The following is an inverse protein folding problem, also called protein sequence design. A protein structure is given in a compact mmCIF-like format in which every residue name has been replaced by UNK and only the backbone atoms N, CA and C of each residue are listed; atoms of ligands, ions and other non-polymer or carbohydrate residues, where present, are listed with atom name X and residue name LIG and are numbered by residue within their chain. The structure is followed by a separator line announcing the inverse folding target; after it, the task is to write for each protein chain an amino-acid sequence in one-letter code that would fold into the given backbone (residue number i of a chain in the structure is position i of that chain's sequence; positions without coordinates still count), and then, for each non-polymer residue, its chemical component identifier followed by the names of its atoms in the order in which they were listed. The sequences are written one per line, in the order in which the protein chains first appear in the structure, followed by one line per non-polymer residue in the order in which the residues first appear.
data_IF_502119667165
#
_entry.id   IF_502119667165
#
_cell.length_a   1.000
_cell.length_b   1.000
_cell.length_c   1.000
_cell.angle_alpha   90.00
_cell.angle_beta   90.00
_cell.angle_gamma   90.00
#
_symmetry.space_group_name_H-M   'P 1'
#
loop_
_entity.id
_entity.type
_entity.pdbx_description
1 polymer ?
#
# COMPACT_ATOMS: atom_id res chain seq x y z
N UNK A 1 23.93 1.91 18.78
CA UNK A 1 22.95 1.29 18.25
C UNK A 1 22.73 0.72 16.87
N UNK A 2 22.90 -0.70 17.10
CA UNK A 2 23.03 -1.14 15.91
C UNK A 2 21.55 -1.68 14.90
N UNK A 3 20.96 -0.61 14.24
CA UNK A 3 19.77 -0.91 13.39
C UNK A 3 20.09 -2.26 12.74
N UNK A 4 18.46 -3.03 12.91
CA UNK A 4 18.46 -4.51 12.38
C UNK A 4 18.63 -4.71 11.11
N UNK A 5 19.05 -4.82 10.02
CA UNK A 5 18.91 -4.53 8.51
C UNK A 5 17.62 -5.59 8.24
N UNK A 6 18.06 -6.67 9.03
CA UNK A 6 17.01 -7.31 7.88
C UNK A 6 15.14 -7.03 8.68
N UNK A 7 14.91 -6.49 9.60
CA UNK A 7 13.76 -5.96 9.65
C UNK A 7 13.53 -4.74 8.96
N UNK A 8 14.21 -3.69 8.72
CA UNK A 8 14.69 -3.24 7.73
C UNK A 8 14.43 -3.06 5.96
N UNK A 9 15.09 -4.49 5.79
CA UNK A 9 14.51 -4.94 4.56
C UNK A 9 13.50 -5.53 4.59
N UNK A 10 12.98 -5.89 5.41
CA UNK A 10 11.56 -6.52 5.46
C UNK A 10 10.08 -5.35 5.37
N UNK A 11 10.76 -4.35 6.01
CA UNK A 11 9.71 -3.22 5.80
C UNK A 11 9.81 -2.28 4.46
N UNK A 12 10.72 -2.40 4.02
CA UNK A 12 11.28 -2.07 2.69
C UNK A 12 10.88 -2.49 1.33
N UNK A 13 10.55 -3.78 1.82
CA UNK A 13 9.70 -5.38 0.98
C UNK A 13 8.16 -4.57 0.76
N UNK A 14 7.67 -4.33 2.21
CA UNK A 14 5.98 -3.73 2.25
C UNK A 14 6.15 -2.80 1.73
N UNK A 15 6.81 -1.51 1.56
CA UNK A 15 6.67 -0.40 1.02
C UNK A 15 6.80 -0.36 -0.61
N UNK A 16 7.51 -1.25 -1.18
CA UNK A 16 7.95 -1.40 -2.70
C UNK A 16 6.60 -2.37 -3.22
N UNK A 17 5.80 -3.25 -2.65
CA UNK A 17 4.55 -3.18 -2.54
C UNK A 17 3.51 -2.46 -2.33
N UNK A 18 3.66 -1.44 -1.49
CA UNK A 18 2.46 -0.48 -1.36
C UNK A 18 2.74 0.45 -2.51
N UNK A 19 3.77 1.30 -2.75
CA UNK A 19 3.83 1.79 -3.63
C UNK A 19 3.46 2.05 -5.05
N UNK A 20 3.50 0.53 -5.80
CA UNK A 20 2.33 0.58 -6.66
C UNK A 20 1.21 0.06 -7.02
N UNK A 21 0.90 -0.19 -5.89
CA UNK A 21 -0.86 0.01 -5.21
C UNK A 21 -1.56 1.49 -5.11
N UNK A 22 -0.50 1.83 -4.48
CA UNK A 22 -0.97 3.57 -4.54
C UNK A 22 -0.82 4.26 -5.34
N UNK A 23 -0.07 3.78 -6.33
CA UNK A 23 -0.93 4.50 -8.14
C UNK A 23 -1.90 3.82 -8.64
N UNK A 24 -1.55 2.33 -8.55
CA UNK A 24 -2.87 1.38 -8.86
C UNK A 24 -4.74 1.64 -8.44
N UNK A 25 -4.17 2.31 -7.46
CA UNK A 25 -5.88 2.37 -6.48
C UNK A 25 -6.93 3.52 -7.58
N UNK A 26 -5.71 4.90 -7.58
CA UNK A 26 -6.49 5.59 -8.08
C UNK A 26 -6.62 5.59 -9.66
N UNK A 27 -6.09 5.04 -9.99
CA UNK A 27 -6.12 4.74 -11.61
C UNK A 27 -7.43 3.72 -12.04
N UNK A 28 -7.43 2.30 -10.99
CA UNK A 28 -8.80 1.80 -11.29
C UNK A 28 -10.13 2.34 -10.50
N UNK A 29 -10.28 3.69 -9.83
CA UNK A 29 -11.01 4.21 -9.47
C UNK A 29 -11.26 5.01 -10.62
N UNK A 30 -10.54 5.42 -11.32
CA UNK A 30 -10.91 6.69 -12.26
C UNK A 30 -11.41 5.81 -13.66
N UNK A 31 -10.76 4.67 -13.78
CA UNK A 31 -11.08 3.63 -14.67
C UNK A 31 -13.14 3.26 -14.21
N UNK A 32 -13.09 3.04 -13.18
CA UNK A 32 -14.69 2.51 -12.37
C UNK A 32 -14.96 4.11 -12.72
N UNK A 33 -14.98 4.84 -12.35
CA UNK A 33 -16.03 5.77 -12.78
C UNK A 33 -16.46 5.86 -14.39
N UNK A 34 -15.27 5.97 -15.38
CA UNK A 34 -15.90 5.83 -17.03
C UNK A 34 -16.79 4.86 -16.96
N UNK A 35 -16.45 3.22 -16.20
CA UNK A 35 -17.16 2.67 -16.12
C UNK A 35 -18.16 1.96 -16.05
N UNK A 36 -18.67 3.12 -14.90
CA UNK A 36 -20.05 3.42 -14.73
C UNK A 36 -21.07 3.77 -15.71
N UNK A 37 -20.65 5.10 -16.06
CA UNK A 37 -21.11 6.13 -17.19
C UNK A 37 -21.33 4.93 -18.16
N UNK A 38 -20.86 4.12 -19.01
CA UNK A 38 -20.89 3.83 -19.92
C UNK A 38 -21.62 2.18 -19.64
N UNK A 39 -21.99 1.64 -18.42
CA UNK A 39 -22.45 0.20 -18.51
C UNK A 39 -22.72 0.03 -17.22
N UNK A 40 -23.23 0.69 -16.53
CA UNK A 40 -23.60 0.72 -14.91
C UNK A 40 -22.94 -0.16 -13.81
N UNK A 41 -21.61 -0.44 -14.18
CA UNK A 41 -20.64 -1.39 -13.97
C UNK A 41 -19.96 -1.19 -12.70
N UNK A 42 -20.26 -0.98 -10.94
CA UNK A 42 -19.47 -0.68 -10.02
C UNK A 42 -18.21 -1.19 -9.71
N UNK A 43 -17.90 -3.06 -10.54
CA UNK A 43 -17.19 -3.47 -10.10
C UNK A 43 -15.89 -2.98 -10.42
N UNK A 44 -15.09 -2.20 -10.98
CA UNK A 44 -14.12 -1.52 -11.17
C UNK A 44 -14.27 -0.40 -9.90
N UNK A 45 -15.12 0.30 -9.59
CA UNK A 45 -15.44 1.19 -8.60
C UNK A 45 -14.73 0.84 -7.59
N UNK A 46 -15.18 -0.62 -7.22
CA UNK A 46 -15.31 -1.13 -5.58
C UNK A 46 -13.83 -1.78 -5.78
N UNK A 47 -13.54 -2.49 -6.77
CA UNK A 47 -11.94 -2.94 -6.80
C UNK A 47 -10.70 -1.98 -6.16
N UNK A 48 -11.30 -0.90 -7.45
CA UNK A 48 -9.94 0.70 -6.91
C UNK A 48 -10.42 0.98 -5.63
N UNK A 49 -11.05 0.79 -4.75
CA UNK A 49 -11.42 1.25 -3.40
C UNK A 49 -10.97 0.37 -2.31
N UNK A 50 -11.13 -1.00 -2.87
CA UNK A 50 -10.33 -1.98 -1.71
C UNK A 50 -9.07 -2.63 -2.24
N UNK A 51 -8.54 -2.15 -3.05
CA UNK A 51 -6.91 -1.62 -3.71
C UNK A 51 -6.02 -0.46 -2.59
N UNK A 52 -6.96 0.30 -3.54
CA UNK A 52 -6.54 1.88 -2.12
C UNK A 52 -6.38 1.55 -1.04
N UNK A 53 -7.70 1.03 0.22
CA UNK A 53 -7.48 0.69 0.91
C UNK A 53 -6.27 -0.13 1.70
N UNK A 54 -6.10 -1.07 1.14
CA UNK A 54 -5.16 -1.91 1.02
C UNK A 54 -3.80 -1.64 0.65
N UNK A 55 -3.79 -1.28 0.20
CA UNK A 55 -2.11 0.36 -0.36
C UNK A 55 -1.80 0.81 1.18
N UNK A 56 -2.64 2.02 1.70
CA UNK A 56 -2.62 2.66 3.16
C UNK A 56 -2.40 1.61 3.87
N UNK A 57 -2.99 0.90 4.09
CA UNK A 57 -2.76 -0.19 5.27
C UNK A 57 -1.27 -0.81 5.57
N UNK A 58 -0.81 -1.25 3.84
CA UNK A 58 0.51 -1.88 3.68
C UNK A 58 1.96 -1.06 3.97
N UNK A 59 1.33 0.32 3.65
CA UNK A 59 2.18 1.23 3.76
C UNK A 59 2.37 1.68 4.97
N UNK A 60 1.61 1.95 5.86
CA UNK A 60 1.87 2.20 7.26
C UNK A 60 2.20 1.10 8.09
N UNK A 61 2.01 -0.29 7.70
CA UNK A 61 2.58 -1.55 8.23
C UNK A 61 4.34 -1.35 8.00
N UNK A 62 4.24 -1.05 7.00
CA UNK A 62 6.04 -0.98 6.01
C UNK A 62 6.72 0.28 6.83
N UNK A 63 5.87 1.10 6.86
CA UNK A 63 6.41 2.54 7.54
C UNK A 63 6.82 2.24 8.90
N UNK A 64 5.87 1.57 9.48
CA UNK A 64 5.98 0.80 11.03
C UNK A 64 7.18 -0.16 10.87
N UNK A 65 7.36 -0.85 10.53
CA UNK A 65 8.24 -1.69 10.18
C UNK A 65 9.92 -0.93 10.06
N UNK A 66 9.75 -0.29 9.20
CA UNK A 66 11.33 0.58 8.78
C UNK A 66 11.55 1.16 10.19
N UNK A 67 10.60 2.37 10.77
CA UNK A 67 10.51 2.69 12.08
C UNK A 67 11.22 1.69 12.84
N UNK A 68 10.56 1.02 13.59
CA UNK A 68 11.00 -0.40 14.39
C UNK A 68 12.47 -0.87 14.39
N UNK A 69 12.76 -0.78 12.79
CA UNK A 69 13.76 -1.60 12.60
C UNK A 69 15.01 -0.61 12.82
N UNK A 70 14.53 0.92 13.09
CA UNK A 70 15.85 1.71 12.72
C UNK A 70 16.26 2.59 14.37
N UNK A 71 14.60 2.08 15.34
CA UNK A 71 14.93 2.40 16.24
C UNK A 71 14.46 1.17 17.36
N UNK A 72 14.39 0.34 17.01
CA UNK A 72 14.58 -0.86 18.33
C UNK A 72 15.87 -0.76 19.04
N UNK A 73 15.41 -0.35 20.23
CA UNK A 73 16.46 -0.21 21.05
C UNK A 73 16.76 -1.65 21.50
N UNK A 74 17.90 -2.60 21.22
CA UNK A 74 18.39 -3.87 21.72
C UNK A 74 18.55 -3.63 22.97
N UNK A 75 17.19 -4.60 23.89
CA UNK A 75 17.23 -4.86 25.14
C UNK A 75 18.18 -6.01 25.33
#
# INVERSE_FOLDING_TARGET
MATDRKELVRGLKYEMGALPLLLLGPILITIGFKAIKQQNNYLFLIAGIIIAITAIVLGFIGIRIILNALFSKDS
#
